data_IF_636877974330
#
_entry.id   IF_636877974330
#
_cell.length_a   1.000
_cell.length_b   1.000
_cell.length_c   1.000
_cell.angle_alpha   90.00
_cell.angle_beta   90.00
_cell.angle_gamma   90.00
#
_symmetry.space_group_name_H-M   'P 1'
#
loop_
_entity.id
_entity.type
_entity.pdbx_description
1 polymer ?
#
# COMPACT_ATOMS: atom_id res chain seq x y z
N UNK A 1 16.30 -3.40 -45.46
CA UNK A 1 15.82 -4.37 -43.85
C UNK A 1 14.97 -3.41 -43.59
N UNK A 2 14.32 -2.59 -43.55
CA UNK A 2 13.15 -2.57 -42.11
C UNK A 2 12.09 -2.83 -42.43
N UNK A 3 11.71 -3.40 -43.51
CA UNK A 3 10.51 -4.40 -43.80
C UNK A 3 10.27 -5.35 -42.31
N UNK A 4 11.50 -5.94 -42.38
CA UNK A 4 10.97 -7.24 -41.60
C UNK A 4 10.84 -6.84 -40.20
N UNK A 5 11.28 -6.09 -39.10
CA UNK A 5 11.05 -5.77 -37.74
C UNK A 5 9.81 -5.48 -37.64
N UNK A 6 8.82 -4.60 -38.64
CA UNK A 6 7.28 -4.73 -38.54
C UNK A 6 6.67 -5.83 -38.35
N UNK A 7 6.82 -6.67 -39.39
CA UNK A 7 6.23 -7.92 -39.07
C UNK A 7 5.93 -9.07 -38.00
N UNK A 8 7.41 -8.49 -37.04
CA UNK A 8 7.98 -9.70 -36.08
C UNK A 8 6.63 -8.82 -34.59
N UNK A 9 6.91 -7.52 -34.32
CA UNK A 9 6.05 -6.98 -33.72
C UNK A 9 4.54 -6.79 -33.67
N UNK A 10 4.28 -6.68 -35.12
CA UNK A 10 2.65 -7.12 -35.29
C UNK A 10 2.27 -8.33 -35.10
N UNK A 11 2.92 -9.54 -35.27
CA UNK A 11 2.56 -11.03 -35.26
C UNK A 11 2.65 -11.25 -33.89
N UNK A 12 3.31 -10.36 -33.06
CA UNK A 12 3.51 -10.90 -31.07
C UNK A 12 2.27 -10.06 -30.98
N UNK A 13 1.56 -8.73 -30.99
CA UNK A 13 0.28 -8.21 -31.07
C UNK A 13 -0.54 -9.50 -31.19
N UNK A 14 -0.62 -9.31 -32.27
CA UNK A 14 -1.78 -10.23 -32.98
C UNK A 14 -2.09 -11.68 -32.37
N UNK A 15 -0.88 -12.19 -31.81
CA UNK A 15 -0.70 -13.70 -31.18
C UNK A 15 -1.01 -13.74 -29.47
N UNK A 16 -1.63 -12.81 -28.72
CA UNK A 16 -1.65 -12.50 -27.22
C UNK A 16 -3.11 -13.08 -27.19
N UNK A 17 -3.18 -14.69 -26.63
CA UNK A 17 -4.33 -14.98 -26.93
C UNK A 17 -4.13 -14.88 -24.71
N UNK A 18 -3.32 -15.18 -24.15
CA UNK A 18 -3.50 -15.49 -22.48
C UNK A 18 -1.78 -14.72 -22.34
N UNK A 19 -1.70 -14.43 -21.04
CA UNK A 19 -0.84 -13.91 -20.39
C UNK A 19 0.30 -14.99 -19.96
N UNK A 20 1.51 -15.01 -20.33
CA UNK A 20 2.40 -15.94 -20.40
C UNK A 20 3.24 -15.95 -18.64
N UNK A 21 2.85 -14.79 -18.26
CA UNK A 21 3.49 -13.92 -17.00
C UNK A 21 2.33 -14.05 -16.25
N UNK A 22 2.08 -14.47 -14.88
CA UNK A 22 1.11 -14.39 -14.08
C UNK A 22 1.74 -13.96 -12.67
N UNK A 23 0.87 -12.71 -12.41
CA UNK A 23 1.97 -12.15 -10.86
C UNK A 23 -0.20 -12.70 -9.83
N UNK A 24 0.68 -13.73 -8.90
CA UNK A 24 -0.42 -14.13 -7.82
C UNK A 24 -0.13 -13.71 -6.14
N UNK A 25 -1.03 -12.81 -6.61
CA UNK A 25 -1.24 -12.11 -4.86
C UNK A 25 -1.50 -13.01 -4.06
N UNK A 26 -0.45 -13.20 -2.82
CA UNK A 26 -1.23 -13.63 -1.34
C UNK A 26 -0.86 -12.63 -0.80
N UNK A 27 -1.81 -12.07 0.37
CA UNK A 27 -1.26 -11.12 0.93
C UNK A 27 -0.98 -11.65 2.06
N UNK A 28 0.35 -10.92 2.90
CA UNK A 28 1.02 -11.10 4.10
C UNK A 28 0.78 -10.16 5.16
N UNK A 29 0.90 -10.28 5.87
CA UNK A 29 0.39 -9.23 6.69
C UNK A 29 1.90 -8.68 7.68
N UNK A 30 2.48 -7.69 7.33
CA UNK A 30 3.42 -6.97 8.15
C UNK A 30 3.14 -5.49 9.05
N UNK A 31 4.02 -5.85 10.11
CA UNK A 31 3.51 -4.84 11.14
C UNK A 31 1.73 -4.67 11.48
N UNK A 32 0.71 -5.27 11.08
CA UNK A 32 -0.49 -5.19 11.14
C UNK A 32 -1.18 -4.49 9.17
N UNK A 33 -0.52 -4.50 9.00
CA UNK A 33 -0.62 -3.94 7.29
C UNK A 33 -0.89 -5.40 6.07
N UNK A 34 -1.92 -5.18 5.75
CA UNK A 34 -1.69 -6.28 4.47
C UNK A 34 -1.23 -5.59 3.29
N UNK A 35 0.35 -6.66 2.84
CA UNK A 35 0.84 -5.87 2.07
C UNK A 35 0.75 -7.23 0.77
N UNK A 36 0.66 -6.87 -0.31
CA UNK A 36 0.25 -7.77 -1.53
C UNK A 36 2.05 -8.29 -1.82
N UNK A 37 1.76 -9.34 -1.90
CA UNK A 37 3.36 -10.44 -1.67
C UNK A 37 4.33 -9.81 -2.87
N UNK A 38 5.37 -10.76 -2.88
CA UNK A 38 6.72 -10.83 -3.78
C UNK A 38 5.62 -12.39 -4.61
N UNK A 39 5.28 -12.16 -5.59
CA UNK A 39 4.60 -12.66 -6.67
C UNK A 39 5.49 -13.92 -6.99
N UNK A 40 5.60 -15.14 -6.74
CA UNK A 40 5.39 -16.11 -7.24
C UNK A 40 5.07 -16.25 -8.82
N UNK A 41 6.09 -16.13 -10.04
CA UNK A 41 6.14 -15.97 -11.04
C UNK A 41 5.55 -17.27 -11.70
N UNK A 42 4.53 -18.01 -12.33
CA UNK A 42 3.72 -18.75 -12.84
C UNK A 42 4.03 -18.66 -14.44
N UNK A 43 5.16 -19.05 -14.47
CA UNK A 43 5.39 -19.52 -16.43
C UNK A 43 5.18 -20.40 -17.01
N UNK A 44 3.65 -20.63 -17.32
CA UNK A 44 3.50 -21.71 -18.68
C UNK A 44 4.12 -21.21 -19.75
N UNK A 45 4.67 -22.44 -20.15
CA UNK A 45 5.84 -22.50 -21.46
C UNK A 45 5.41 -22.40 -22.81
N UNK A 46 5.63 -21.09 -23.73
CA UNK A 46 6.12 -20.95 -25.07
C UNK A 46 4.66 -20.76 -25.66
N UNK A 47 4.79 -19.20 -26.32
CA UNK A 47 3.95 -19.01 -27.55
C UNK A 47 4.88 -20.02 -28.58
N UNK A 48 3.76 -20.25 -29.38
CA UNK A 48 4.20 -20.61 -31.34
C UNK A 48 5.09 -19.77 -32.23
N UNK A 49 6.39 -19.43 -31.46
CA UNK A 49 6.94 -18.64 -32.24
C UNK A 49 7.67 -19.45 -33.60
N UNK A 50 7.50 -19.05 -35.09
CA UNK A 50 7.99 -20.49 -35.63
C UNK A 50 9.33 -19.82 -36.26
N UNK A 51 10.33 -20.96 -35.65
CA UNK A 51 11.88 -19.94 -35.81
C UNK A 51 12.94 -19.87 -33.93
N UNK A 52 13.40 -20.60 -33.61
CA UNK A 52 14.52 -20.41 -32.62
C UNK A 52 15.63 -19.06 -33.00
N UNK A 53 15.42 -18.93 -34.61
CA UNK A 53 16.57 -18.40 -35.28
C UNK A 53 16.46 -16.82 -35.10
N UNK A 54 15.13 -16.29 -35.05
CA UNK A 54 15.00 -14.76 -34.10
C UNK A 54 15.65 -14.07 -33.01
N UNK A 55 16.79 -12.85 -34.19
CA UNK A 55 17.32 -12.42 -32.84
C UNK A 55 16.72 -11.60 -31.74
N UNK A 56 15.18 -11.43 -31.57
CA UNK A 56 14.48 -10.88 -30.85
C UNK A 56 14.20 -11.71 -29.95
N UNK A 57 13.96 -13.25 -30.16
CA UNK A 57 13.97 -14.63 -28.86
C UNK A 57 14.65 -14.28 -27.85
N UNK A 58 16.09 -13.89 -27.96
CA UNK A 58 17.05 -13.41 -27.31
C UNK A 58 16.76 -12.52 -25.79
N UNK A 59 16.33 -11.54 -26.91
CA UNK A 59 16.11 -10.18 -25.77
C UNK A 59 14.65 -10.61 -24.95
N UNK A 60 13.50 -11.64 -24.99
CA UNK A 60 12.64 -12.03 -24.20
C UNK A 60 13.07 -12.56 -22.79
N UNK A 61 14.58 -12.48 -22.64
CA UNK A 61 15.40 -13.13 -21.50
C UNK A 61 15.45 -12.13 -20.43
N UNK A 62 15.77 -11.02 -20.83
CA UNK A 62 16.24 -9.24 -20.52
C UNK A 62 14.81 -8.90 -19.62
N UNK A 63 13.48 -8.78 -20.94
CA UNK A 63 12.42 -8.57 -20.35
C UNK A 63 11.93 -9.20 -19.20
N UNK A 64 11.71 -10.49 -18.92
CA UNK A 64 11.35 -11.40 -17.85
C UNK A 64 12.04 -11.19 -16.45
N UNK A 65 13.74 -10.66 -16.75
CA UNK A 65 14.24 -10.06 -15.55
C UNK A 65 14.28 -9.07 -14.83
N UNK A 66 13.75 -7.81 -16.15
CA UNK A 66 12.89 -6.56 -15.86
C UNK A 66 11.72 -6.75 -15.18
N UNK A 67 10.73 -7.29 -15.94
CA UNK A 67 9.36 -7.85 -15.11
C UNK A 67 10.04 -8.02 -13.70
N UNK A 68 10.53 -9.13 -13.39
CA UNK A 68 10.67 -9.45 -11.74
C UNK A 68 11.02 -8.51 -11.27
N UNK A 69 12.37 -7.42 -12.01
CA UNK A 69 12.56 -6.86 -10.78
C UNK A 69 11.61 -5.29 -10.61
N UNK A 70 10.19 -5.29 -11.94
CA UNK A 70 9.52 -4.66 -11.64
C UNK A 70 8.31 -4.53 -10.61
N UNK A 71 8.49 -5.89 -10.27
CA UNK A 71 7.38 -6.85 -9.92
C UNK A 71 7.46 -6.30 -8.08
N UNK A 72 8.85 -6.38 -7.64
CA UNK A 72 9.73 -6.76 -6.63
C UNK A 72 9.12 -5.07 -6.16
N UNK A 73 9.94 -4.59 -6.72
CA UNK A 73 9.77 -2.52 -6.97
C UNK A 73 8.58 -2.61 -6.39
N UNK A 74 7.33 -2.57 -7.09
CA UNK A 74 6.00 -2.41 -6.60
C UNK A 74 5.06 -3.03 -5.45
N UNK A 75 6.17 -4.04 -5.10
CA UNK A 75 5.44 -4.45 -3.83
C UNK A 75 6.15 -3.62 -3.20
N UNK A 76 7.62 -3.17 -2.89
CA UNK A 76 7.98 -2.33 -1.93
C UNK A 76 7.24 -0.69 -1.93
N UNK A 77 6.47 -0.82 -3.07
CA UNK A 77 6.38 1.20 -3.36
C UNK A 77 4.56 0.96 -2.71
N UNK A 78 4.11 -0.21 -2.53
CA UNK A 78 2.82 -1.00 -2.33
C UNK A 78 2.67 -0.77 -0.26
N UNK A 79 3.93 -1.26 -0.13
CA UNK A 79 4.11 -1.59 1.46
C UNK A 79 3.90 -0.06 1.85
N UNK A 80 5.09 0.80 1.03
CA UNK A 80 5.46 1.59 2.01
C UNK A 80 4.51 3.28 2.23
N UNK A 81 3.37 2.62 0.71
CA UNK A 81 2.42 3.83 0.93
C UNK A 81 1.20 3.54 1.96
N UNK A 82 1.51 2.04 2.42
CA UNK A 82 0.01 1.43 3.45
C UNK A 82 0.94 2.05 4.45
N UNK A 83 2.28 2.06 4.75
CA UNK A 83 2.50 2.68 6.65
C UNK A 83 2.54 4.10 6.44
N UNK A 84 2.67 5.18 4.96
CA UNK A 84 2.27 6.39 4.86
C UNK A 84 0.97 6.42 5.42
N UNK A 85 0.23 5.94 5.06
CA UNK A 85 -1.07 6.01 5.38
C UNK A 85 -1.36 5.87 7.25
N UNK A 86 -0.85 4.71 7.39
CA UNK A 86 -1.09 4.31 8.93
C UNK A 86 -0.40 5.17 9.33
N UNK A 87 0.81 5.90 9.52
CA UNK A 87 1.07 7.23 10.16
C UNK A 87 0.17 8.20 10.35
N UNK A 88 0.01 8.87 9.14
CA UNK A 88 -1.40 9.76 8.82
C UNK A 88 -2.14 9.46 9.90
N UNK A 89 -3.25 7.81 10.21
CA UNK A 89 -3.87 7.95 10.90
C UNK A 89 -3.59 8.10 12.06
N UNK A 90 -2.18 7.60 12.58
CA UNK A 90 -1.93 7.80 13.73
C UNK A 90 -1.69 9.17 14.30
N UNK A 91 -1.34 10.14 13.32
CA UNK A 91 -0.85 11.46 13.82
C UNK A 91 -2.42 12.20 13.77
N UNK A 92 -3.06 11.77 12.93
CA UNK A 92 -4.47 12.29 12.99
C UNK A 92 -5.10 12.60 14.41
N UNK A 93 -4.79 10.85 14.69
CA UNK A 93 -5.86 10.55 16.57
C UNK A 93 -4.95 11.38 17.76
N UNK A 94 -3.65 11.36 17.29
CA UNK A 94 -3.18 12.28 18.04
C UNK A 94 -3.12 13.62 18.65
N UNK A 95 -3.63 14.41 17.08
CA UNK A 95 -3.79 15.79 16.70
C UNK A 95 -5.56 15.79 17.71
N UNK A 96 -6.31 14.96 17.46
CA UNK A 96 -7.80 14.31 17.93
C UNK A 96 -7.31 14.65 19.36
N UNK A 97 -6.62 13.69 20.10
CA UNK A 97 -6.76 13.37 21.62
C UNK A 97 -5.81 15.31 22.00
N UNK A 98 -4.99 15.66 21.47
CA UNK A 98 -4.11 16.84 21.90
C UNK A 98 -5.14 18.25 21.79
N UNK A 99 -5.74 18.18 21.12
CA UNK A 99 -6.68 19.28 20.50
C UNK A 99 -7.91 19.39 20.89
N UNK A 100 -8.69 18.23 20.99
CA UNK A 100 -10.05 18.36 20.90
C UNK A 100 -10.40 17.62 22.54
N UNK A 101 -9.71 15.79 22.75
CA UNK A 101 -10.24 15.16 23.76
C UNK A 101 -9.63 15.90 25.11
N UNK A 102 -8.46 16.18 25.04
CA UNK A 102 -7.28 17.01 26.45
C UNK A 102 -8.23 17.76 26.83
N UNK A 103 -8.20 19.33 26.19
CA UNK A 103 -9.24 20.25 27.04
C UNK A 103 -10.50 20.14 27.02
N UNK A 104 -11.47 19.31 26.50
CA UNK A 104 -12.60 19.35 26.86
C UNK A 104 -12.33 18.12 28.36
N UNK A 105 -11.62 17.50 28.21
CA UNK A 105 -11.74 16.79 30.04
C UNK A 105 -11.18 17.68 30.76
N UNK A 106 -10.18 18.45 30.46
CA UNK A 106 -9.51 19.99 31.37
C UNK A 106 -10.55 20.47 31.72
N UNK A 107 -11.71 21.00 30.80
CA UNK A 107 -12.64 21.70 31.08
C UNK A 107 -13.92 21.21 32.32
N UNK A 108 -14.25 19.67 31.76
CA UNK A 108 -14.97 19.17 32.73
C UNK A 108 -14.22 18.79 34.10
N UNK A 109 -12.98 18.28 34.45
CA UNK A 109 -12.50 18.61 35.60
C UNK A 109 -12.45 19.72 36.53
N UNK A 110 -11.69 21.11 36.06
CA UNK A 110 -11.99 22.52 36.48
C UNK A 110 -13.87 22.51 36.72
N UNK A 111 -14.91 22.67 36.05
CA UNK A 111 -15.94 22.94 36.42
C UNK A 111 -16.19 21.87 37.23
N UNK A 112 -15.93 20.38 37.45
CA UNK A 112 -16.65 19.96 38.63
C UNK A 112 -15.65 20.56 40.18
N UNK A 113 -14.60 20.53 39.83
CA UNK A 113 -13.38 21.72 40.69
C UNK A 113 -13.93 22.61 41.01
N UNK A 114 -14.88 23.76 40.52
CA UNK A 114 -15.69 24.78 40.86
C UNK A 114 -16.44 24.53 41.27
N UNK A 115 -17.59 23.56 41.05
CA UNK A 115 -18.60 23.02 41.72
C UNK A 115 -18.45 22.90 43.28
N UNK A 116 -17.72 21.91 43.21
CA UNK A 116 -17.31 21.08 44.24
C UNK A 116 -16.38 22.50 45.72
N UNK A 117 -15.69 23.48 44.82
CA UNK A 117 -15.16 24.86 45.86
C UNK A 117 -16.29 25.41 46.58
N UNK A 118 -17.56 25.58 45.47
CA UNK A 118 -18.41 26.35 45.41
C UNK A 118 -19.47 25.97 46.65
N UNK A 119 -19.98 24.79 46.96
CA UNK A 119 -20.23 24.05 48.00
C UNK A 119 -19.47 24.26 48.97
N UNK A 120 -18.95 23.94 48.89
CA UNK A 120 -17.85 24.26 50.88
C UNK A 120 -18.13 25.60 50.86
N UNK A 121 -17.75 26.57 49.94
CA UNK A 121 -17.82 27.94 50.52
C UNK A 121 -19.20 27.98 51.25
N UNK A 122 -20.61 27.68 50.37
CA UNK A 122 -21.69 27.43 50.85
C UNK A 122 -21.84 26.81 52.22
N UNK A 123 -20.94 25.69 52.18
CA UNK A 123 -21.40 24.86 53.68
C UNK A 123 -20.90 25.69 54.68
N UNK A 124 -19.46 26.67 54.46
CA UNK A 124 -18.94 27.36 55.48
C UNK A 124 -19.83 28.01 55.89
N UNK A 125 -20.73 29.13 54.83
CA UNK A 125 -21.57 30.38 54.64
C UNK A 125 -23.02 29.76 55.49
N UNK A 126 -23.35 28.91 55.41
CA UNK A 126 -24.56 28.11 56.22
C UNK A 126 -24.65 27.38 57.53
N UNK A 127 -22.98 27.11 57.56
CA UNK A 127 -22.62 27.05 58.94
C UNK A 127 -23.33 27.53 60.42
N UNK A 128 -23.48 28.76 60.75
CA UNK A 128 -24.08 29.65 61.69
C UNK A 128 -25.37 28.74 62.33
#
# INVERSE_FOLDING_TARGET
>A
MLLGRTSSTLYVLENVQNASLKVRSRQENVAGVKVPPSSNISQKVTPRMPSRDWPEVANRSSYVKAIEVLVELASLQTSFLTLDEAIKTTNRRVNALENVVKPRLENTINCIKGELDELEREDFSSGL
#
